data_IF_401988667070
#
_entry.id   IF_401988667070
#
_cell.length_a   1.000
_cell.length_b   1.000
_cell.length_c   1.000
_cell.angle_alpha   90.00
_cell.angle_beta   90.00
_cell.angle_gamma   90.00
#
_symmetry.space_group_name_H-M   'P 1'
#
loop_
_entity.id
_entity.type
_entity.pdbx_description
1 polymer ?
#
# COMPACT_ATOMS: atom_id res chain seq x y z
N UNK A 1 7.72 -7.69 20.48
CA UNK A 1 6.90 -7.52 19.05
C UNK A 1 7.30 -7.99 18.33
N UNK A 2 6.39 -8.79 17.46
CA UNK A 2 6.75 -9.95 16.45
C UNK A 2 7.15 -9.31 14.95
N UNK A 3 6.96 -8.38 14.38
CA UNK A 3 6.75 -7.47 13.10
C UNK A 3 5.78 -7.45 12.84
N UNK A 4 4.03 -7.85 13.28
CA UNK A 4 3.00 -7.95 12.78
C UNK A 4 2.39 -6.64 12.10
N UNK A 5 2.14 -6.63 10.55
CA UNK A 5 1.94 -5.34 10.10
C UNK A 5 0.24 -5.02 10.38
N UNK A 6 -0.70 -4.17 11.01
CA UNK A 6 -1.74 -3.93 11.34
C UNK A 6 -2.15 -3.70 10.14
N UNK A 7 -3.54 -3.86 10.13
CA UNK A 7 -4.73 -3.29 8.98
C UNK A 7 -4.45 -1.65 9.22
N UNK A 8 -4.91 -0.98 8.23
CA UNK A 8 -5.52 0.39 8.22
C UNK A 8 -6.87 0.71 8.23
N UNK A 9 -7.05 1.39 8.82
CA UNK A 9 -8.82 1.88 8.95
C UNK A 9 -9.24 3.08 8.02
N UNK A 10 -8.52 3.32 6.79
CA UNK A 10 -8.62 4.25 5.46
C UNK A 10 -7.45 4.05 4.83
N UNK A 11 -7.46 3.41 3.41
CA UNK A 11 -6.24 3.90 2.46
C UNK A 11 -6.00 5.25 1.97
N UNK A 12 -7.47 6.19 1.99
CA UNK A 12 -7.67 7.16 1.04
C UNK A 12 -6.54 8.10 1.50
N UNK A 13 -6.25 8.42 2.75
CA UNK A 13 -5.15 9.71 3.06
C UNK A 13 -4.17 9.42 3.04
N UNK A 14 -3.66 8.06 3.25
CA UNK A 14 -2.33 7.86 2.99
C UNK A 14 -1.92 7.63 1.22
N UNK A 15 -2.68 7.30 0.24
CA UNK A 15 -2.60 7.13 -0.77
C UNK A 15 -3.02 8.55 -1.14
N UNK A 16 -3.57 9.50 -1.08
CA UNK A 16 -3.37 10.72 -0.88
C UNK A 16 -2.68 11.45 -1.47
N UNK A 17 -1.45 11.36 0.07
CA UNK A 17 -0.53 12.11 0.43
C UNK A 17 0.80 10.83 -1.03
N UNK A 18 0.30 10.26 -1.51
CA UNK A 18 1.66 9.43 -1.84
C UNK A 18 1.08 9.75 -2.96
N UNK A 19 0.17 10.00 -3.93
CA UNK A 19 -0.02 10.81 -4.91
C UNK A 19 0.33 12.13 -5.22
N UNK A 20 0.15 12.70 -4.36
CA UNK A 20 0.66 14.38 -4.12
C UNK A 20 2.11 14.92 -3.84
N UNK A 21 2.55 13.45 -3.63
CA UNK A 21 4.52 13.21 -3.95
C UNK A 21 4.87 12.75 -4.73
N UNK A 22 4.29 12.31 -6.11
CA UNK A 22 4.57 11.80 -7.30
C UNK A 22 5.07 10.72 -7.31
N UNK A 23 4.19 9.90 -6.12
CA UNK A 23 4.83 8.25 -5.59
C UNK A 23 3.70 7.46 -6.91
N UNK A 24 4.24 6.40 -7.27
CA UNK A 24 4.13 5.40 -8.69
C UNK A 24 3.37 4.35 -8.10
N UNK A 25 3.94 3.64 -7.04
CA UNK A 25 3.66 2.43 -5.72
C UNK A 25 3.11 2.76 -4.85
N UNK A 26 2.14 2.16 -3.90
CA UNK A 26 2.15 1.62 -2.59
C UNK A 26 2.47 0.16 -2.04
N UNK A 27 3.04 -0.17 -1.17
CA UNK A 27 2.73 -1.16 -0.77
C UNK A 27 1.79 -1.29 -0.07
N UNK A 28 0.99 -1.90 0.23
CA UNK A 28 -0.28 -2.27 1.06
C UNK A 28 -0.32 -3.66 1.58
N UNK A 29 -0.62 -3.55 2.75
CA UNK A 29 -0.87 -4.85 4.18
C UNK A 29 -2.38 -5.62 3.23
N UNK A 30 -2.36 -7.03 3.11
CA UNK A 30 -3.46 -7.93 2.04
C UNK A 30 -4.54 -7.59 2.95
N UNK A 31 -4.42 -7.98 4.20
CA UNK A 31 -5.44 -7.21 5.26
C UNK A 31 -6.51 -6.25 4.55
N UNK A 32 -5.42 -5.08 4.31
CA UNK A 32 -6.36 -3.46 3.96
C UNK A 32 -7.06 -3.64 2.42
N UNK A 33 -7.31 -4.76 1.56
CA UNK A 33 -7.45 -4.73 0.13
C UNK A 33 -8.46 -4.54 0.19
N UNK A 34 -9.72 -4.75 1.18
CA UNK A 34 -11.22 -4.06 1.14
C UNK A 34 -11.18 -2.56 1.27
N UNK A 35 -10.61 -2.11 2.03
CA UNK A 35 -10.06 -0.67 2.71
C UNK A 35 -9.99 -0.13 1.23
N UNK A 36 -9.23 -0.83 0.21
CA UNK A 36 -8.68 -0.06 -0.99
C UNK A 36 -9.89 -0.08 -2.52
N UNK A 37 -10.99 -0.44 -1.91
CA UNK A 37 -12.60 -0.30 -2.60
C UNK A 37 -12.81 1.45 -2.71
N UNK A 38 -12.54 1.60 -1.51
CA UNK A 38 -13.21 2.98 -1.19
C UNK A 38 -12.05 4.35 -1.36
N UNK A 39 -10.91 3.58 -2.03
CA UNK A 39 -10.33 5.05 -2.87
C UNK A 39 -10.97 5.40 -4.33
N UNK A 40 -10.46 6.78 -4.52
CA UNK A 40 -11.01 7.70 -5.57
C UNK A 40 -10.50 6.88 -6.80
N UNK A 41 -10.74 6.47 -8.08
CA UNK A 41 -10.40 6.32 -9.04
C UNK A 41 -9.03 6.91 -9.48
N UNK A 42 -9.07 8.45 -9.38
CA UNK A 42 -8.53 9.55 -9.61
C UNK A 42 -7.05 8.72 -8.95
N UNK A 43 -7.07 8.59 -7.75
CA UNK A 43 -6.09 8.49 -6.85
C UNK A 43 -5.21 6.81 -7.01
N UNK A 44 -6.02 6.13 -7.57
CA UNK A 44 -6.03 4.64 -8.26
C UNK A 44 -5.02 4.90 -9.45
N UNK A 45 -5.61 5.39 -10.29
CA UNK A 45 -5.10 5.46 -11.23
C UNK A 45 -3.43 6.48 -11.17
N UNK A 46 -3.00 7.09 -10.77
CA UNK A 46 -1.18 7.72 -10.47
C UNK A 46 -0.59 6.72 -9.33
N UNK A 47 -1.48 5.71 -8.57
CA UNK A 47 -0.64 5.03 -7.16
C UNK A 47 -1.15 3.66 -7.51
N UNK A 48 -0.20 2.52 -8.33
CA UNK A 48 -0.51 1.34 -8.24
C UNK A 48 -0.01 0.74 -6.57
N UNK A 49 -1.54 -0.05 -6.70
CA UNK A 49 -1.30 -0.97 -5.34
C UNK A 49 -0.65 -2.07 -5.64
N UNK A 50 0.52 -2.37 -4.69
CA UNK A 50 0.99 -4.03 -4.56
C UNK A 50 0.96 -4.17 -2.93
N UNK A 51 -0.16 -5.50 -3.37
CA UNK A 51 -0.57 -6.11 -1.68
C UNK A 51 0.17 -6.93 -1.71
N UNK A 52 0.80 -7.33 -0.07
CA UNK A 52 1.73 -8.01 0.24
C UNK A 52 1.23 -8.75 1.98
N UNK A 53 1.39 -10.06 1.80
CA UNK A 53 0.90 -10.89 2.72
C UNK A 53 1.86 -10.72 4.01
N UNK A 54 2.90 -11.01 3.87
CA UNK A 54 4.67 -10.86 4.54
C UNK A 54 5.47 -9.43 4.39
N UNK A 55 5.71 -9.39 5.83
CA UNK A 55 6.46 -8.15 5.88
C UNK A 55 8.16 -8.24 5.04
N UNK A 56 8.72 -9.09 5.30
CA UNK A 56 9.60 -9.56 4.36
C UNK A 56 9.75 -9.58 3.32
N UNK A 57 8.68 -10.13 2.74
CA UNK A 57 8.99 -9.96 1.03
C UNK A 57 8.29 -8.75 0.87
N UNK A 58 7.88 -7.93 1.64
CA UNK A 58 7.69 -6.77 1.16
C UNK A 58 8.69 -5.48 1.07
N UNK A 59 9.89 -5.86 1.89
CA UNK A 59 10.86 -5.38 2.38
C UNK A 59 11.66 -5.55 1.47
N UNK A 60 12.01 -7.25 0.83
CA UNK A 60 12.65 -7.77 -0.73
C UNK A 60 12.22 -6.96 -1.82
N UNK A 61 10.82 -6.88 -1.99
CA UNK A 61 10.29 -5.94 -3.38
C UNK A 61 10.89 -4.54 -3.15
N UNK A 62 10.82 -4.04 -1.84
CA UNK A 62 11.20 -2.55 -1.80
C UNK A 62 12.57 -2.32 -2.23
N UNK A 63 13.43 -3.48 -1.78
CA UNK A 63 14.89 -3.34 -1.78
C UNK A 63 15.72 -3.80 -3.47
N UNK A 64 14.51 -4.07 -4.07
CA UNK A 64 14.80 -4.90 -5.36
C UNK A 64 15.70 -5.99 -5.55
N UNK A 65 15.00 -6.98 -4.59
CA UNK A 65 15.44 -8.37 -4.31
C UNK A 65 14.74 -9.26 -5.10
N UNK A 66 13.28 -9.54 -5.06
CA UNK A 66 12.52 -10.02 -5.92
C UNK A 66 11.86 -9.39 -6.72
#
# INVERSE_FOLDING_TARGET
>A
MQGNIKPLRSLTEPLQVAKDNGAKRALIPIESKRNFLDVSADIMQHVDPIFFGDPKTAAMKTLGLT
#
